data_IF_850190563722
#
_entry.id   IF_850190563722
#
_cell.length_a   1.000
_cell.length_b   1.000
_cell.length_c   1.000
_cell.angle_alpha   90.00
_cell.angle_beta   90.00
_cell.angle_gamma   90.00
#
_symmetry.space_group_name_H-M   'P 1'
#
loop_
_entity.id
_entity.type
_entity.pdbx_description
1 polymer ?
#
# COMPACT_ATOMS: atom_id res chain seq x y z
N UNK A 1 5.25 -1.04 -12.38
CA UNK A 1 4.28 -1.16 -10.94
C UNK A 1 4.01 -2.25 -10.82
N UNK A 2 4.00 -3.41 -12.16
CA UNK A 2 3.62 -4.40 -12.00
C UNK A 2 4.58 -5.22 -11.35
N UNK A 3 4.28 -6.27 -10.55
CA UNK A 3 5.44 -7.25 -10.11
C UNK A 3 5.82 -8.45 -10.73
N UNK A 4 6.92 -8.72 -11.66
CA UNK A 4 7.18 -10.15 -12.32
C UNK A 4 8.08 -11.42 -12.05
N UNK A 5 7.37 -12.06 -12.33
CA UNK A 5 7.69 -13.73 -12.02
C UNK A 5 8.40 -14.56 -13.10
N UNK A 6 9.65 -14.49 -13.23
CA UNK A 6 10.12 -15.84 -14.05
C UNK A 6 11.89 -15.78 -14.37
N UNK A 7 12.05 -16.29 -15.30
CA UNK A 7 13.56 -16.48 -15.38
C UNK A 7 14.65 -15.72 -15.53
N UNK A 8 15.39 -15.30 -14.61
CA UNK A 8 16.29 -14.18 -14.92
C UNK A 8 17.64 -14.44 -15.37
N UNK A 9 18.86 -14.45 -15.61
CA UNK A 9 20.27 -14.47 -15.92
C UNK A 9 21.22 -13.28 -14.93
N UNK A 10 21.87 -13.80 -14.91
CA UNK A 10 22.89 -13.02 -13.68
C UNK A 10 23.64 -11.97 -14.82
N UNK A 11 23.39 -10.71 -14.70
CA UNK A 11 24.55 -9.50 -15.57
C UNK A 11 25.28 -10.08 -15.61
N UNK A 12 25.70 -9.92 -17.13
CA UNK A 12 27.08 -9.94 -17.81
C UNK A 12 28.01 -8.65 -17.43
N UNK A 13 29.30 -8.87 -17.54
CA UNK A 13 30.28 -7.93 -17.91
C UNK A 13 29.83 -6.14 -18.35
N UNK A 14 29.63 -5.18 -17.56
CA UNK A 14 29.34 -4.63 -18.17
C UNK A 14 27.64 -3.70 -17.84
N UNK A 15 27.12 -4.89 -18.00
CA UNK A 15 25.40 -4.52 -17.07
C UNK A 15 24.98 -4.42 -15.81
N UNK A 16 24.59 -3.34 -15.52
CA UNK A 16 24.10 -3.39 -14.02
C UNK A 16 23.00 -3.69 -13.57
N UNK A 17 22.27 -4.38 -14.15
CA UNK A 17 21.14 -4.82 -14.03
C UNK A 17 20.66 -6.69 -14.01
N UNK A 18 20.14 -7.50 -13.26
CA UNK A 18 19.51 -8.90 -14.01
C UNK A 18 18.92 -8.76 -15.12
N UNK A 19 19.02 -9.75 -16.35
CA UNK A 19 18.06 -9.33 -17.34
C UNK A 19 17.28 -10.46 -16.89
N UNK A 20 15.68 -10.42 -17.62
CA UNK A 20 14.75 -11.14 -17.18
C UNK A 20 14.79 -12.32 -18.74
N UNK A 21 14.69 -13.28 -18.88
CA UNK A 21 15.10 -14.17 -19.79
C UNK A 21 13.72 -14.80 -20.35
N UNK A 22 12.57 -14.59 -19.37
CA UNK A 22 11.05 -15.58 -19.75
C UNK A 22 10.34 -14.64 -18.46
N UNK A 23 9.04 -14.40 -18.59
CA UNK A 23 7.70 -13.81 -17.93
C UNK A 23 7.39 -14.97 -17.37
N UNK A 24 6.91 -15.91 -16.47
CA UNK A 24 6.11 -16.59 -16.12
C UNK A 24 4.94 -15.91 -15.49
N UNK A 25 4.97 -15.22 -14.62
CA UNK A 25 3.99 -14.55 -14.38
C UNK A 25 3.95 -13.12 -14.12
N UNK A 26 2.46 -12.13 -13.67
CA UNK A 26 2.94 -10.98 -13.93
C UNK A 26 1.52 -10.52 -13.12
N UNK A 27 1.86 -10.01 -12.22
CA UNK A 27 0.85 -9.99 -10.40
C UNK A 27 0.67 -11.43 -10.03
N UNK A 28 0.71 -12.27 -9.96
CA UNK A 28 0.00 -13.65 -9.77
C UNK A 28 -0.55 -14.28 -10.95
N UNK A 29 -0.67 -13.47 -12.16
CA UNK A 29 -1.48 -13.71 -13.36
C UNK A 29 -0.50 -14.11 -14.49
N UNK A 30 -1.34 -14.84 -14.89
CA UNK A 30 -0.51 -15.93 -16.60
C UNK A 30 -0.36 -14.11 -17.30
N UNK A 31 0.95 -14.36 -17.68
CA UNK A 31 0.87 -12.32 -19.20
C UNK A 31 -0.13 -12.70 -20.01
N UNK A 32 -0.27 -13.65 -20.63
CA UNK A 32 -1.62 -12.93 -21.72
C UNK A 32 -3.24 -12.72 -20.85
N UNK A 33 -3.41 -13.21 -19.56
CA UNK A 33 -4.58 -12.57 -18.71
C UNK A 33 -4.30 -11.52 -18.52
N UNK A 34 -2.97 -10.82 -18.27
CA UNK A 34 -2.23 -10.00 -17.52
C UNK A 34 -2.25 -8.78 -18.65
N UNK A 35 -2.04 -9.41 -19.97
CA UNK A 35 -2.35 -8.16 -21.29
C UNK A 35 -4.01 -8.08 -21.21
N UNK A 36 -4.57 -8.79 -21.03
CA UNK A 36 -5.64 -8.35 -21.36
C UNK A 36 -6.79 -7.51 -20.21
N UNK A 37 -5.90 -6.78 -19.05
CA UNK A 37 -6.59 -6.36 -18.15
C UNK A 37 -7.24 -5.15 -18.39
N UNK A 38 -8.24 -4.23 -17.73
CA UNK A 38 -8.78 -3.09 -18.31
C UNK A 38 -7.45 -2.21 -17.42
N UNK A 39 -7.57 -0.50 -17.66
CA UNK A 39 -6.61 -0.03 -17.04
C UNK A 39 -6.96 0.90 -16.38
N UNK A 40 -6.83 1.24 -15.15
CA UNK A 40 -6.85 2.17 -14.42
C UNK A 40 -8.32 3.03 -14.41
N UNK A 41 -7.81 3.80 -15.52
CA UNK A 41 -8.75 4.85 -15.57
C UNK A 41 -9.85 4.61 -16.68
N UNK A 42 -10.08 3.51 -16.80
CA UNK A 42 -11.13 3.04 -17.48
C UNK A 42 -11.99 2.32 -16.74
N UNK A 43 -11.65 2.15 -15.61
CA UNK A 43 -12.40 1.00 -14.55
C UNK A 43 -13.65 2.83 -13.98
N UNK A 44 -15.20 2.15 -13.52
CA UNK A 44 -15.96 3.33 -13.53
C UNK A 44 -16.32 3.10 -12.06
N UNK A 45 -15.69 4.22 -11.14
CA UNK A 45 -16.31 4.40 -10.00
C UNK A 45 -17.27 4.36 -9.48
N UNK A 46 -17.59 3.52 -8.45
CA UNK A 46 -18.67 3.47 -7.81
C UNK A 46 -18.79 3.77 -6.28
N UNK A 47 -19.60 4.48 -5.59
CA UNK A 47 -19.72 4.64 -4.14
C UNK A 47 -19.24 3.61 -3.15
N UNK A 48 -19.11 3.82 -2.15
CA UNK A 48 -18.44 2.48 -1.09
C UNK A 48 -19.75 1.98 -0.81
N UNK A 49 -20.16 0.77 -0.97
CA UNK A 49 -20.99 -0.24 -0.57
C UNK A 49 -21.06 -1.20 0.45
N UNK A 50 -19.45 -1.25 0.78
CA UNK A 50 -18.93 -2.77 1.23
C UNK A 50 -18.28 -2.09 2.23
N UNK A 51 -18.50 -2.33 3.83
CA UNK A 51 -17.90 -1.94 4.71
C UNK A 51 -16.02 -2.71 4.93
N UNK A 52 -15.20 -1.83 5.62
CA UNK A 52 -14.52 -2.40 5.73
C UNK A 52 -14.57 -2.62 7.09
N UNK A 53 -14.98 -4.22 8.28
CA UNK A 53 -14.80 -4.42 9.07
C UNK A 53 -13.38 -4.12 10.15
N UNK A 54 -13.31 -3.38 11.30
CA UNK A 54 -12.10 -3.14 11.83
C UNK A 54 -12.09 -4.05 13.00
N UNK A 55 -13.36 -4.80 13.41
CA UNK A 55 -13.48 -5.35 14.72
C UNK A 55 -12.91 -6.70 14.59
N UNK A 56 -11.90 -6.82 15.74
CA UNK A 56 -11.10 -8.00 15.99
C UNK A 56 -11.70 -8.43 17.44
N UNK A 57 -10.92 -9.78 17.68
CA UNK A 57 -11.96 -10.62 18.99
C UNK A 57 -11.02 -9.90 20.06
N UNK A 58 -9.89 -9.92 19.70
CA UNK A 58 -8.68 -9.33 20.68
C UNK A 58 -8.93 -7.66 20.80
N UNK A 59 -9.23 -6.87 22.12
CA UNK A 59 -9.57 -6.17 22.39
C UNK A 59 -8.88 -5.11 22.08
N UNK A 60 -8.95 -4.63 21.12
CA UNK A 60 -8.86 -3.52 19.90
C UNK A 60 -9.93 -2.86 19.85
N UNK A 61 -10.20 -1.63 21.37
CA UNK A 61 -11.09 -0.58 20.86
C UNK A 61 -10.85 0.20 19.81
N UNK A 62 -9.63 0.67 19.26
CA UNK A 62 -9.76 1.31 18.32
C UNK A 62 -10.40 0.76 17.47
N UNK A 63 -9.96 -0.12 16.73
CA UNK A 63 -10.94 -1.05 15.69
C UNK A 63 -12.34 -0.59 15.50
N UNK A 64 -13.29 -1.09 17.12
CA UNK A 64 -14.72 -0.27 17.54
C UNK A 64 -15.00 0.59 17.24
N UNK A 65 -14.36 1.39 17.71
CA UNK A 65 -14.37 3.22 18.13
C UNK A 65 -14.27 3.21 16.48
N UNK A 66 -14.01 3.01 15.59
CA UNK A 66 -13.40 3.46 14.15
C UNK A 66 -14.87 3.11 13.10
N UNK A 67 -15.14 1.82 13.18
CA UNK A 67 -16.31 1.19 12.89
C UNK A 67 -17.76 2.16 13.14
N UNK A 68 -17.58 2.37 14.60
CA UNK A 68 -19.14 2.70 15.09
C UNK A 68 -19.27 4.56 14.55
N UNK A 69 -18.06 5.35 14.70
CA UNK A 69 -18.13 6.54 14.39
C UNK A 69 -17.55 7.22 13.58
N UNK A 70 -16.44 6.45 12.73
CA UNK A 70 -15.91 7.14 10.62
C UNK A 70 -15.94 5.41 10.45
N UNK A 71 -16.97 4.88 10.17
CA UNK A 71 -16.87 3.28 9.50
C UNK A 71 -15.91 3.70 8.02
N UNK A 72 -15.23 2.69 7.30
CA UNK A 72 -14.56 3.04 5.92
C UNK A 72 -14.76 1.92 5.23
N UNK A 73 -15.49 2.23 4.10
CA UNK A 73 -16.12 1.40 3.22
C UNK A 73 -14.54 1.09 1.88
N UNK A 74 -14.83 0.11 1.54
CA UNK A 74 -14.34 -0.59 0.00
C UNK A 74 -14.45 0.70 -0.87
N UNK A 75 -13.27 1.28 -1.49
CA UNK A 75 -13.03 2.22 -2.06
C UNK A 75 -13.45 4.35 -2.15
N UNK A 76 -13.16 3.67 -0.49
CA UNK A 76 -13.55 5.06 -0.27
C UNK A 76 -11.87 6.06 0.43
N UNK A 77 -12.07 7.22 0.16
CA UNK A 77 -10.60 7.95 0.32
C UNK A 77 -11.15 8.62 2.23
N UNK A 78 -10.23 8.67 2.97
CA UNK A 78 -10.30 8.97 4.27
C UNK A 78 -9.26 9.99 4.56
N UNK A 79 -9.29 11.47 5.68
CA UNK A 79 -8.03 11.85 6.12
C UNK A 79 -7.97 11.82 7.47
N UNK A 80 -7.13 11.52 7.99
CA UNK A 80 -6.61 11.16 9.33
C UNK A 80 -5.99 12.38 9.66
N UNK A 81 -6.61 13.23 10.39
CA UNK A 81 -6.43 14.53 11.28
C UNK A 81 -6.03 15.20 12.38
N UNK A 82 -4.85 14.85 12.92
CA UNK A 82 -4.66 14.86 14.74
C UNK A 82 -3.40 15.71 14.73
N UNK A 83 -3.61 16.56 15.84
CA UNK A 83 -2.30 17.03 16.63
C UNK A 83 -1.30 16.41 16.46
N UNK A 84 0.30 16.56 16.71
CA UNK A 84 1.43 15.95 17.22
C UNK A 84 1.29 14.88 18.17
N UNK A 85 1.78 13.78 17.80
CA UNK A 85 2.04 13.01 19.46
C UNK A 85 0.64 12.38 20.13
N UNK A 86 -0.63 12.68 19.11
CA UNK A 86 -1.92 12.03 19.29
C UNK A 86 -2.27 10.66 18.99
N UNK A 87 -1.44 9.76 18.46
CA UNK A 87 -1.40 8.73 18.57
C UNK A 87 -2.16 7.97 16.92
N UNK A 88 -1.78 9.05 15.75
CA UNK A 88 -2.38 8.75 14.47
C UNK A 88 -1.36 7.36 13.87
N UNK A 89 0.22 7.38 14.28
CA UNK A 89 0.43 6.20 13.94
C UNK A 89 -0.09 5.05 13.96
N UNK A 90 -0.25 4.48 15.32
CA UNK A 90 -0.98 3.93 16.22
C UNK A 90 -2.08 3.18 15.75
N UNK A 91 -3.05 4.01 15.06
CA UNK A 91 -4.23 4.46 14.51
C UNK A 91 -4.19 3.56 13.00
N UNK A 92 -3.32 4.15 12.65
CA UNK A 92 -3.22 3.55 11.25
C UNK A 92 -2.25 2.13 11.36
N UNK A 93 -1.61 1.88 12.41
CA UNK A 93 -1.18 0.10 12.71
C UNK A 93 -2.38 -0.84 13.15
N UNK A 94 -3.14 -0.03 13.80
CA UNK A 94 -4.64 -0.55 14.53
C UNK A 94 -5.06 -0.49 13.21
N UNK A 95 -5.92 0.18 11.85
CA UNK A 95 -6.12 0.05 10.75
C UNK A 95 -5.85 -0.96 9.55
N UNK A 96 -4.67 -0.84 10.03
CA UNK A 96 -3.72 -2.05 9.17
C UNK A 96 -3.93 -3.38 9.38
N UNK A 97 -3.35 -3.88 10.96
CA UNK A 97 -3.61 -4.86 11.40
C UNK A 97 -5.17 -5.74 11.47
N UNK A 98 -6.00 -4.84 11.68
CA UNK A 98 -7.42 -5.08 11.81
C UNK A 98 -7.82 -5.39 10.74
N UNK A 99 -7.61 -4.71 9.33
CA UNK A 99 -7.74 -5.45 7.87
C UNK A 99 -7.16 -6.66 7.56
N UNK A 100 -5.87 -6.92 8.16
CA UNK A 100 -5.26 -7.86 7.53
C UNK A 100 -5.56 -8.87 8.51
N UNK A 101 -5.94 -8.84 9.66
CA UNK A 101 -6.81 -10.00 10.50
C UNK A 101 -8.42 -10.30 9.64
N UNK A 102 -8.90 -9.57 9.45
CA UNK A 102 -10.59 -9.95 8.99
C UNK A 102 -10.53 -10.31 7.54
N UNK A 103 -9.41 -9.75 6.32
CA UNK A 103 -9.57 -9.40 5.17
C UNK A 103 -8.08 -10.01 4.70
N UNK A 104 -8.36 -11.58 4.00
CA UNK A 104 -6.98 -12.00 3.39
C UNK A 104 -7.23 -11.84 1.90
N UNK A 105 -8.11 -10.99 1.44
CA UNK A 105 -8.09 -10.87 0.06
C UNK A 105 -8.05 -9.10 -0.55
N UNK A 106 -7.70 -8.14 0.56
CA UNK A 106 -7.54 -7.27 0.92
C UNK A 106 -5.43 -6.86 1.08
N UNK A 107 -4.99 -6.13 -0.01
CA UNK A 107 -3.71 -5.94 -0.04
C UNK A 107 -3.63 -5.02 0.55
N UNK A 108 -2.44 -4.78 1.67
CA UNK A 108 -2.34 -3.40 2.22
C UNK A 108 -0.83 -3.33 1.86
N UNK A 109 -0.58 -1.79 1.82
CA UNK A 109 0.05 -0.86 1.10
C UNK A 109 0.74 -0.01 2.24
N UNK A 110 1.52 0.39 3.61
CA UNK A 110 1.94 1.51 4.03
C UNK A 110 2.85 2.12 3.30
N UNK A 111 2.84 3.36 2.89
CA UNK A 111 3.71 4.27 2.36
C UNK A 111 3.38 5.84 3.48
N UNK A 112 5.18 5.74 3.65
CA UNK A 112 5.77 6.52 4.79
C UNK A 112 6.58 7.52 4.23
N UNK A 113 6.24 8.82 3.44
CA UNK A 113 6.61 9.85 2.84
C UNK A 113 7.87 11.00 4.11
N UNK A 114 8.72 10.79 3.62
CA UNK A 114 9.46 12.26 4.91
C UNK A 114 9.62 11.20 6.45
N UNK A 115 9.09 10.32 6.70
CA UNK A 115 8.79 9.70 7.83
C UNK A 115 10.62 9.43 8.66
N UNK A 116 10.45 9.32 9.77
CA UNK A 116 12.03 8.72 10.67
C UNK A 116 12.39 7.18 10.45
N UNK A 117 13.48 6.88 10.32
CA UNK A 117 14.11 5.58 9.92
C UNK A 117 13.66 4.81 11.18
N UNK A 118 13.34 5.02 12.18
CA UNK A 118 12.83 4.44 13.64
C UNK A 118 11.20 4.07 13.24
N UNK A 119 10.38 4.85 12.97
CA UNK A 119 9.17 4.86 12.66
C UNK A 119 8.75 3.80 11.63
N UNK A 120 9.68 4.19 10.39
CA UNK A 120 9.43 2.88 9.37
C UNK A 120 10.00 1.39 9.64
N UNK A 121 11.16 1.36 10.20
CA UNK A 121 11.53 0.01 11.02
C UNK A 121 10.44 -0.04 11.97
N UNK A 122 9.93 0.31 13.23
CA UNK A 122 8.60 -0.26 13.77
C UNK A 122 7.10 -0.71 12.91
N UNK A 123 7.01 0.38 12.16
CA UNK A 123 6.01 -0.16 11.50
C UNK A 123 6.04 -1.23 10.39
N UNK A 124 7.91 -1.47 9.64
CA UNK A 124 7.72 -2.69 9.20
C UNK A 124 7.69 -3.95 10.11
N UNK A 125 7.95 -3.48 11.75
CA UNK A 125 7.60 -4.73 12.64
C UNK A 125 6.13 -5.08 13.35
N UNK A 126 5.49 -4.43 13.26
CA UNK A 126 4.28 -4.24 13.71
C UNK A 126 2.99 -4.33 12.77
N UNK A 127 3.00 -4.51 11.76
CA UNK A 127 2.64 -4.88 10.09
C UNK A 127 2.10 -6.30 10.17
N UNK A 128 1.10 -6.74 10.25
CA UNK A 128 0.73 -8.53 10.39
C UNK A 128 1.13 -8.93 8.96
N UNK A 129 0.69 -8.12 7.93
CA UNK A 129 0.78 -8.65 6.48
C UNK A 129 0.25 -7.25 5.44
N UNK A 130 1.39 -7.40 4.35
CA UNK A 130 1.07 -6.01 3.61
C UNK A 130 2.51 -5.89 3.60
N UNK A 131 3.13 -4.45 2.62
CA UNK A 131 4.17 -3.99 2.88
C UNK A 131 4.23 -2.33 3.07
N UNK A 132 5.39 -2.39 3.06
CA UNK A 132 5.83 -0.77 3.60
C UNK A 132 6.46 -0.27 2.62
N UNK A 133 6.57 0.80 1.91
CA UNK A 133 6.93 1.48 1.05
C UNK A 133 7.20 2.71 1.76
N UNK A 134 8.93 3.49 2.22
CA UNK A 134 9.17 4.01 2.54
C UNK A 134 10.26 5.28 1.76
N UNK A 135 9.94 6.34 2.05
CA UNK A 135 11.28 7.57 2.08
C UNK A 135 11.59 7.91 3.33
N UNK A 136 12.67 7.95 3.81
CA UNK A 136 12.70 8.99 5.08
C UNK A 136 13.20 10.23 4.68
N UNK A 137 12.76 10.97 5.76
CA UNK A 137 13.63 12.37 5.80
C UNK A 137 14.59 12.93 5.71
N UNK A 138 15.49 12.26 5.41
CA UNK A 138 16.97 12.05 5.53
C UNK A 138 17.61 11.80 3.40
N UNK A 139 16.42 11.21 2.88
CA UNK A 139 16.67 11.00 1.48
C UNK A 139 16.10 12.21 0.67
N UNK A 140 17.21 12.40 -0.38
CA UNK A 140 17.05 13.93 -1.67
C UNK A 140 15.09 13.98 -1.77
N UNK A 141 14.87 14.71 -2.03
CA UNK A 141 13.31 15.28 -1.87
C UNK A 141 12.43 14.69 -3.42
N UNK A 142 13.30 14.36 -3.98
CA UNK A 142 12.72 13.82 -5.62
C UNK A 142 12.38 12.20 -5.09
N UNK A 143 13.44 11.18 -4.31
CA UNK A 143 13.06 9.98 -4.08
C UNK A 143 11.49 10.50 -2.79
N UNK A 144 10.97 11.05 -2.33
CA UNK A 144 9.86 11.35 -1.84
C UNK A 144 8.51 11.30 -2.65
N UNK A 145 8.82 11.99 -3.68
CA UNK A 145 7.63 11.96 -5.21
C UNK A 145 7.61 10.55 -5.40
N UNK A 146 9.30 10.24 -6.10
CA UNK A 146 9.34 9.13 -6.59
C UNK A 146 8.79 8.02 -6.31
N UNK A 147 8.78 7.67 -4.85
CA UNK A 147 8.31 6.63 -3.95
C UNK A 147 6.51 6.44 -4.11
N UNK A 148 6.14 7.81 -4.03
CA UNK A 148 4.90 8.21 -3.61
C UNK A 148 4.17 7.62 -5.11
N UNK A 149 5.07 7.41 -5.94
CA UNK A 149 4.45 7.85 -7.75
C UNK A 149 4.41 6.19 -7.84
N UNK A 150 5.27 5.50 -7.53
CA UNK A 150 5.84 4.00 -8.00
C UNK A 150 4.84 3.14 -6.80
N UNK A 151 4.37 3.68 -5.22
CA UNK A 151 3.46 3.24 -4.93
C UNK A 151 1.83 3.24 -5.83
N UNK A 152 1.51 4.33 -5.86
CA UNK A 152 -0.02 4.49 -6.11
C UNK A 152 0.39 3.60 -7.55
N UNK A 153 1.39 3.75 -8.56
CA UNK A 153 1.17 2.74 -9.67
C UNK A 153 1.19 1.48 -9.55
N UNK A 154 1.87 1.12 -8.82
CA UNK A 154 2.09 -0.38 -8.20
C UNK A 154 0.22 -0.51 -7.67
N UNK A 155 -0.35 -0.08 -6.58
CA UNK A 155 -1.62 -0.08 -5.95
C UNK A 155 -2.73 -0.14 -7.70
N UNK A 156 -2.41 0.82 -8.49
CA UNK A 156 -3.35 0.58 -9.83
C UNK A 156 -3.58 -0.67 -10.29
N UNK A 157 -2.01 -0.91 -10.79
CA UNK A 157 -1.76 -2.13 -11.72
C UNK A 157 -2.39 -3.29 -10.65
N UNK A 158 -2.45 -3.72 -9.22
CA UNK A 158 -2.61 -4.36 -8.74
C UNK A 158 -4.31 -4.59 -9.00
N UNK A 159 -5.23 -3.28 -8.94
CA UNK A 159 -6.27 -3.22 -8.79
C UNK A 159 -6.70 -3.32 -10.09
N UNK A 160 -5.98 -3.30 -11.50
CA UNK A 160 -5.92 -3.70 -12.92
C UNK A 160 -6.32 -5.51 -12.81
N UNK A 161 -5.21 -6.32 -11.67
CA UNK A 161 -5.45 -6.94 -11.87
C UNK A 161 -6.93 -8.08 -10.74
N UNK A 162 -7.89 -7.09 -10.63
CA UNK A 162 -8.98 -7.99 -9.52
C UNK A 162 -8.18 -7.47 -8.17
N UNK A 163 -7.34 -7.39 -7.66
CA UNK A 163 -7.11 -7.27 -6.40
C UNK A 163 -7.69 -5.91 -5.58
N UNK A 164 -8.51 -6.17 -4.06
CA UNK A 164 -8.76 -4.55 -3.44
C UNK A 164 -7.26 -4.43 -3.20
N UNK A 165 -6.74 -3.04 -2.71
CA UNK A 165 -5.90 -2.35 -2.09
C UNK A 165 -6.01 -1.18 -1.42
N UNK A 166 -5.99 -1.51 0.27
CA UNK A 166 -5.86 -0.62 0.91
C UNK A 166 -4.64 0.15 1.14
N UNK A 167 -4.23 1.81 0.86
CA UNK A 167 -3.61 2.24 1.08
C UNK A 167 -3.35 3.63 2.64
N UNK A 168 -2.65 3.35 3.33
CA UNK A 168 -2.36 4.23 4.02
C UNK A 168 -1.33 4.85 4.09
N UNK A 169 -1.05 6.35 3.62
CA UNK A 169 -0.17 7.41 3.45
C UNK A 169 -0.22 8.16 4.61
N UNK A 170 1.31 8.02 4.99
CA UNK A 170 1.61 9.46 6.08
C UNK A 170 2.64 9.87 5.80
N UNK A 171 3.04 11.54 5.74
CA UNK A 171 3.37 12.76 5.32
C UNK A 171 2.91 13.14 4.20
N UNK A 172 1.82 13.63 4.18
CA UNK A 172 1.05 14.00 3.03
C UNK A 172 1.69 15.41 3.03
N UNK A 173 1.82 16.13 4.46
CA UNK A 173 2.59 17.43 4.84
C UNK A 173 3.62 17.44 3.85
N UNK A 174 4.82 17.08 3.97
CA UNK A 174 6.01 16.47 3.49
C UNK A 174 6.12 16.18 1.87
N UNK A 175 5.26 15.21 1.14
CA UNK A 175 4.62 14.88 0.07
C UNK A 175 4.63 16.35 -1.05
N UNK A 176 3.70 17.13 -0.64
CA UNK A 176 2.76 18.25 -1.25
C UNK A 176 4.06 19.64 -1.08
N UNK A 177 5.24 19.17 -0.13
CA UNK A 177 6.12 20.65 -0.02
C UNK A 177 7.45 19.73 -1.30
N UNK A 178 7.55 18.70 -1.48
CA UNK A 178 8.60 17.98 -2.50
C UNK A 178 8.09 18.48 -4.03
#
# INVERSE_FOLDING_TARGET
GDMVAGRGRSARAGEKYFSLLRVEAVNDLNPELARSRPRFGQLTPTFPDKLINLEIPANDLSGRVLNLVAPIGRGQRGLIVSPPKAGKTMLMQSIANCTATNYSDIHIMVCLIGERPEEVTDMRRSLLKGEVVAATFDEPVENHTRVAELALERAKHMVESGKDVLILLDGITRLTRS
#
